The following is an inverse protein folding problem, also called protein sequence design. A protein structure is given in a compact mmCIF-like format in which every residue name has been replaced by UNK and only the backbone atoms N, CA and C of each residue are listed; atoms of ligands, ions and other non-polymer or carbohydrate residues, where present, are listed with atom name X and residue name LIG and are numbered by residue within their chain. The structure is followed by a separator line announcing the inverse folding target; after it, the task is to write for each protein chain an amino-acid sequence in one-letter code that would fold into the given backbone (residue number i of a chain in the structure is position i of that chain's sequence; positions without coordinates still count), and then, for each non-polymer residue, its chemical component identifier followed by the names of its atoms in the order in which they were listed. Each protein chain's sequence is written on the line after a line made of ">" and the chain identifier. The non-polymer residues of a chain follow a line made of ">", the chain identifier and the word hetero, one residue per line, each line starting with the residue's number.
data_IF_514528123259
#
_entry.id   IF_514528123259
#
_cell.length_a   1.000
_cell.length_b   1.000
_cell.length_c   1.000
_cell.angle_alpha   90.00
_cell.angle_beta   90.00
_cell.angle_gamma   90.00
#
_symmetry.space_group_name_H-M   'P 1'
#
loop_
_entity.id
_entity.type
_entity.pdbx_description
1 polymer ?
#
# COMPACT_ATOMS: atom_id res chain seq x y z
N UNK A 1 -17.02 -3.23 -0.80
CA UNK A 1 -16.61 -1.91 -0.65
C UNK A 1 -17.81 -1.44 -1.83
N UNK A 2 -18.14 0.07 -0.93
CA UNK A 2 -19.68 0.83 -1.94
C UNK A 2 -18.97 2.10 -3.06
N UNK A 3 -18.57 2.11 -2.87
CA UNK A 3 -18.05 3.72 -3.73
C UNK A 3 -16.42 3.55 -4.07
N UNK A 4 -16.00 3.64 -5.24
CA UNK A 4 -14.28 4.65 -5.71
C UNK A 4 -14.35 6.01 -5.77
N UNK A 5 -13.16 6.67 -4.84
CA UNK A 5 -12.87 7.59 -4.97
C UNK A 5 -11.54 7.90 -5.86
N UNK A 6 -12.09 8.93 -6.58
CA UNK A 6 -10.49 9.50 -7.50
C UNK A 6 -11.17 10.46 -8.01
N UNK A 7 -9.44 11.70 -8.73
CA UNK A 7 -9.77 12.55 -9.12
C UNK A 7 -10.66 12.79 -10.36
N UNK A 8 -10.27 14.34 -10.88
CA UNK A 8 -11.10 13.90 -12.22
C UNK A 8 -10.18 14.08 -13.39
N UNK A 9 -8.57 13.86 -13.08
CA UNK A 9 -7.75 13.03 -14.45
C UNK A 9 -8.30 12.64 -15.69
N UNK A 10 -7.94 12.70 -16.87
CA UNK A 10 -8.42 12.16 -17.85
C UNK A 10 -8.42 10.78 -18.05
N UNK A 11 -7.67 10.08 -17.76
CA UNK A 11 -7.41 9.11 -17.38
C UNK A 11 -8.54 8.16 -17.17
N UNK A 12 -9.02 8.87 -16.36
CA UNK A 12 -10.85 7.92 -15.45
C UNK A 12 -11.79 8.89 -16.40
N UNK A 13 -11.71 7.65 -17.50
CA UNK A 13 -12.83 8.48 -18.24
C UNK A 13 -14.27 7.54 -18.40
N UNK A 14 -15.64 7.62 -18.70
CA UNK A 14 -16.76 6.99 -18.86
C UNK A 14 -16.68 5.52 -18.89
N UNK A 15 -15.91 4.86 -19.74
CA UNK A 15 -15.36 3.19 -19.36
C UNK A 15 -14.85 3.26 -18.40
N UNK A 16 -14.34 3.31 -17.81
CA UNK A 16 -13.67 3.16 -16.23
C UNK A 16 -14.48 3.48 -15.38
N UNK A 17 -15.27 4.13 -15.61
CA UNK A 17 -16.49 4.55 -14.13
C UNK A 17 -17.40 2.92 -14.62
N UNK A 18 -17.86 3.16 -15.43
CA UNK A 18 -18.77 1.90 -15.92
C UNK A 18 -18.36 0.41 -15.53
N UNK A 19 -16.45 0.14 -15.47
CA UNK A 19 -16.42 -1.05 -15.21
C UNK A 19 -16.87 -1.36 -13.62
N UNK A 20 -16.34 -0.49 -13.10
CA UNK A 20 -16.37 -0.30 -11.11
C UNK A 20 -18.73 -0.48 -11.15
N UNK A 21 -19.14 0.58 -11.68
CA UNK A 21 -20.82 0.54 -11.76
C UNK A 21 -21.13 -1.11 -11.78
N UNK A 22 -20.45 -1.91 -12.92
CA UNK A 22 -20.99 -3.43 -13.40
C UNK A 22 -20.63 -4.07 -12.08
N UNK A 23 -20.13 -3.99 -11.28
CA UNK A 23 -19.30 -4.34 -9.92
C UNK A 23 -19.86 -4.18 -8.76
N UNK A 24 -21.36 -3.07 -8.94
CA UNK A 24 -22.05 -2.41 -7.77
C UNK A 24 -20.95 -1.23 -6.94
N UNK A 25 -20.11 -0.61 -7.69
CA UNK A 25 -19.06 0.50 -7.01
C UNK A 25 -20.03 1.84 -7.56
N UNK A 26 -20.44 2.66 -6.50
CA UNK A 26 -20.40 3.63 -7.07
C UNK A 26 -19.07 4.96 -6.92
N UNK A 27 -19.15 5.38 -8.34
CA UNK A 27 -17.24 6.19 -9.07
C UNK A 27 -17.97 7.41 -7.81
N UNK A 28 -16.97 8.53 -7.11
CA UNK A 28 -17.44 9.47 -6.86
C UNK A 28 -16.09 10.67 -6.78
N UNK A 29 -16.21 11.06 -7.70
CA UNK A 29 -14.88 12.31 -8.41
C UNK A 29 -15.21 13.58 -6.97
N UNK A 30 -13.43 13.90 -6.66
CA UNK A 30 -13.04 14.51 -5.69
C UNK A 30 -13.65 15.80 -6.71
N UNK A 31 -13.09 17.19 -5.64
CA UNK A 31 -14.67 18.43 -6.10
C UNK A 31 -13.35 19.20 -7.04
N UNK A 32 -13.99 19.76 -7.69
CA UNK A 32 -12.84 20.71 -8.40
C UNK A 32 -11.86 21.45 -7.97
N UNK A 33 -10.94 21.55 -8.23
CA UNK A 33 -9.63 22.67 -7.45
C UNK A 33 -9.75 22.29 -5.82
N UNK A 34 -9.64 20.75 -5.96
CA UNK A 34 -9.53 20.37 -4.37
C UNK A 34 -8.16 19.65 -4.20
N UNK A 35 -6.97 20.24 -4.04
CA UNK A 35 -6.31 18.83 -3.98
C UNK A 35 -6.31 18.03 -2.62
N UNK A 36 -6.46 18.57 -1.36
CA UNK A 36 -7.10 17.58 -0.24
C UNK A 36 -7.56 16.40 -0.06
N UNK A 37 -8.48 16.44 -1.29
CA UNK A 37 -9.59 15.53 -1.29
C UNK A 37 -9.04 14.38 -2.21
N UNK A 38 -7.96 14.08 -2.89
CA UNK A 38 -7.17 12.67 -3.45
C UNK A 38 -5.49 12.78 -2.30
N UNK A 39 -5.88 13.43 -1.26
CA UNK A 39 -4.33 13.39 -0.21
C UNK A 39 -3.84 12.22 0.10
N UNK A 40 -4.81 11.31 0.51
CA UNK A 40 -4.64 9.95 0.87
C UNK A 40 -4.16 9.26 -0.17
N UNK A 41 -4.45 8.90 -1.67
CA UNK A 41 -3.67 8.65 -2.64
C UNK A 41 -2.65 8.81 -2.96
N UNK A 42 -2.41 10.33 -3.18
CA UNK A 42 -1.27 10.99 -3.17
C UNK A 42 -0.20 10.86 -2.33
N UNK A 43 -0.59 10.76 -0.90
CA UNK A 43 0.35 10.54 0.45
C UNK A 43 0.68 8.85 0.47
N UNK A 44 0.16 8.19 0.02
CA UNK A 44 0.37 6.94 0.00
C UNK A 44 1.34 6.58 -1.78
N UNK A 45 0.99 7.30 -2.49
CA UNK A 45 2.22 7.04 -3.69
C UNK A 45 3.14 7.60 -3.66
N UNK A 46 3.35 9.05 -2.55
CA UNK A 46 4.56 9.07 -2.18
C UNK A 46 5.05 8.39 -0.99
N UNK A 47 4.76 7.73 -0.21
CA UNK A 47 5.07 6.98 0.33
C UNK A 47 5.70 5.40 0.29
N UNK A 48 5.29 4.92 -1.30
CA UNK A 48 5.97 3.50 -2.03
C UNK A 48 6.95 4.19 -3.03
N UNK A 49 7.09 5.20 -2.77
CA UNK A 49 8.25 6.37 -3.66
C UNK A 49 9.43 6.09 -2.89
N UNK A 50 9.40 6.64 -1.99
CA UNK A 50 10.21 7.65 -0.93
C UNK A 50 10.65 6.43 -0.17
N UNK A 51 10.18 5.31 0.11
CA UNK A 51 10.56 3.62 1.04
C UNK A 51 11.44 3.13 0.11
N UNK A 52 10.74 3.08 -1.39
CA UNK A 52 10.92 1.49 -2.45
C UNK A 52 11.31 1.98 -3.76
N UNK A 53 10.57 3.00 -4.60
CA UNK A 53 10.82 3.04 -5.65
C UNK A 53 12.11 4.12 -6.00
N UNK A 54 12.23 5.15 -5.12
CA UNK A 54 13.23 6.57 -5.06
C UNK A 54 14.93 5.20 -4.58
N UNK A 55 14.82 4.16 -4.54
CA UNK A 55 15.98 3.23 -4.05
C UNK A 55 15.95 2.09 -5.03
N UNK A 56 15.36 1.83 -5.81
CA UNK A 56 15.38 0.46 -6.68
C UNK A 56 15.47 1.38 -8.64
N UNK A 57 16.29 0.58 -8.99
CA UNK A 57 16.62 0.75 -10.66
C UNK A 57 15.73 -0.48 -10.85
N UNK A 58 14.51 0.59 -11.87
CA UNK A 58 13.56 -0.69 -12.66
C UNK A 58 13.48 -0.76 -13.84
N UNK A 59 14.27 -2.41 -14.14
CA UNK A 59 14.41 -2.51 -15.36
C UNK A 59 13.38 -2.78 -16.16
N UNK A 60 12.27 -3.24 -15.79
CA UNK A 60 10.87 -3.49 -16.59
C UNK A 60 9.73 -3.16 -16.33
N UNK A 61 8.59 -3.03 -16.97
CA UNK A 61 6.95 -3.25 -16.04
C UNK A 61 6.93 -4.20 -15.19
N UNK A 62 6.97 -5.65 -15.71
CA UNK A 62 7.35 -6.60 -14.99
C UNK A 62 7.51 -6.93 -13.65
N UNK A 63 8.88 -6.35 -13.61
CA UNK A 63 10.07 -6.03 -12.67
C UNK A 63 9.07 -5.25 -11.85
N UNK A 64 8.40 -3.44 -12.25
CA UNK A 64 7.88 -2.83 -11.28
C UNK A 64 6.65 -3.39 -10.33
N UNK A 65 6.03 -4.55 -11.34
CA UNK A 65 4.39 -4.92 -10.77
C UNK A 65 5.23 -6.22 -9.64
N UNK A 66 6.19 -6.68 -9.97
CA UNK A 66 6.37 -7.28 -8.84
C UNK A 66 7.15 -6.70 -7.33
N UNK A 67 7.97 -5.85 -7.63
CA UNK A 67 8.74 -4.67 -6.41
C UNK A 67 7.16 -4.17 -5.74
N UNK A 68 6.06 -3.89 -6.27
CA UNK A 68 5.37 -3.16 -6.51
C UNK A 68 3.73 -4.15 -5.28
N UNK A 69 3.89 -5.22 -5.66
CA UNK A 69 3.23 -6.38 -5.49
C UNK A 69 3.84 -6.88 -4.07
N UNK A 70 5.42 -6.49 -3.63
CA UNK A 70 5.98 -6.90 -2.54
C UNK A 70 5.98 -5.55 -1.28
N UNK A 71 5.82 -4.66 -2.02
CA UNK A 71 5.80 -3.97 -0.85
C UNK A 71 4.06 -3.54 -1.01
N UNK A 72 3.24 -3.53 -1.20
CA UNK A 72 1.72 -3.57 -0.81
C UNK A 72 1.79 -4.24 0.19
N UNK A 73 2.27 -5.72 -0.13
CA UNK A 73 2.31 -6.76 1.24
C UNK A 73 2.87 -5.91 2.53
N UNK A 74 4.10 -5.75 2.51
CA UNK A 74 4.91 -5.00 2.98
C UNK A 74 3.95 -4.07 3.98
N UNK A 75 3.53 -3.06 3.41
CA UNK A 75 2.83 -2.02 3.67
C UNK A 75 1.58 -2.05 4.93
N UNK A 76 1.15 -3.43 3.97
CA UNK A 76 -0.32 -4.13 4.60
C UNK A 76 -0.04 -4.79 5.79
N UNK A 77 0.50 -5.57 5.66
CA UNK A 77 1.10 -6.54 6.75
C UNK A 77 2.07 -6.75 7.69
N UNK A 78 3.17 -5.56 7.39
CA UNK A 78 4.49 -5.43 8.36
C UNK A 78 5.07 -4.08 8.47
N UNK A 79 4.90 -2.89 7.73
CA UNK A 79 5.50 -1.91 8.14
C UNK A 79 4.40 -1.13 9.32
N UNK A 80 5.31 -0.63 9.98
CA UNK A 80 4.44 0.12 11.45
C UNK A 80 3.76 1.13 11.19
N UNK A 81 2.59 1.73 11.36
CA UNK A 81 2.06 2.90 10.91
C UNK A 81 2.01 3.64 12.42
N UNK A 82 2.02 4.84 12.55
CA UNK A 82 1.73 5.76 13.72
C UNK A 82 0.49 6.16 14.05
N UNK A 83 -0.36 6.21 12.98
CA UNK A 83 -1.73 6.68 13.37
C UNK A 83 -2.10 4.91 13.99
N UNK A 84 -1.87 4.05 13.64
CA UNK A 84 -2.26 2.78 13.83
C UNK A 84 -1.34 1.90 15.29
N UNK A 85 -1.14 3.07 16.03
CA UNK A 85 0.16 2.57 16.90
C UNK A 85 1.28 1.77 16.63
N UNK A 86 1.94 1.63 15.70
CA UNK A 86 2.71 1.03 15.26
C UNK A 86 2.19 -0.76 14.52
N UNK A 87 0.58 -0.57 14.69
CA UNK A 87 0.60 -1.62 14.03
C UNK A 87 0.29 -1.48 12.61
N UNK A 88 0.82 -3.09 11.21
CA UNK A 88 -0.13 -2.67 10.51
C UNK A 88 -1.16 -2.75 9.74
N UNK A 89 -2.17 -2.53 8.77
CA UNK A 89 -3.58 -1.72 8.23
C UNK A 89 -4.23 -3.21 8.54
N UNK A 90 -3.41 -4.42 8.19
CA UNK A 90 -4.51 -5.78 8.33
C UNK A 90 -3.76 -6.57 9.70
N UNK A 91 -3.36 -6.07 10.66
CA UNK A 91 -3.10 -6.19 11.94
C UNK A 91 -4.26 -7.06 12.66
N UNK A 92 -4.98 -6.99 12.58
CA UNK A 92 -6.43 -7.93 12.70
C UNK A 92 -6.69 -9.10 12.12
N UNK A 93 -5.94 -9.27 10.91
CA UNK A 93 -6.12 -10.60 10.18
C UNK A 93 -4.57 -11.43 10.75
N UNK A 94 -3.94 -10.77 11.42
CA UNK A 94 -2.66 -11.51 12.47
C UNK A 94 -2.61 -11.55 13.53
N UNK A 95 -2.95 -12.50 14.69
CA UNK A 95 -2.35 -12.42 16.06
C UNK A 95 -0.92 -12.07 15.76
N UNK A 96 -0.71 -10.91 16.26
CA UNK A 96 1.11 -10.19 16.16
C UNK A 96 1.28 -10.52 18.36
N UNK A 97 1.57 -11.21 18.75
CA UNK A 97 2.32 -11.61 19.71
C UNK A 97 3.29 -10.37 19.95
N UNK A 98 3.86 -9.33 20.67
CA UNK A 98 5.26 -8.68 21.15
C UNK A 98 6.32 -9.93 21.00
N UNK A 99 6.83 -9.95 19.68
CA UNK A 99 7.81 -10.24 19.97
C UNK A 99 9.13 -9.91 20.96
N UNK A 100 9.74 -11.03 22.04
CA UNK A 100 11.06 -11.16 22.61
C UNK A 100 12.09 -10.27 21.23
N UNK A 101 12.99 -9.36 21.58
CA UNK A 101 14.11 -8.69 21.04
C UNK A 101 14.94 -10.52 20.43
N UNK A 102 14.95 -11.13 21.12
CA UNK A 102 16.04 -12.18 20.82
C UNK A 102 15.37 -13.38 20.24
N UNK A 103 14.08 -13.42 20.51
CA UNK A 103 13.51 -14.46 19.15
C UNK A 103 12.67 -13.92 17.80
N UNK A 104 13.00 -12.25 17.75
CA UNK A 104 12.41 -12.04 16.23
C UNK A 104 13.51 -12.51 15.16
N UNK A 105 12.61 -12.88 14.47
CA UNK A 105 13.67 -13.46 12.74
C UNK A 105 13.49 -12.21 11.57
N UNK A 106 14.31 -12.27 11.33
CA UNK A 106 14.88 -10.78 10.15
C UNK A 106 14.22 -11.69 8.94
N UNK A 107 13.69 -10.78 8.02
CA UNK A 107 12.89 -11.61 6.74
C UNK A 107 13.21 -9.92 5.93
N UNK A 108 14.55 -10.32 5.05
CA UNK A 108 14.97 -9.27 3.72
C UNK A 108 13.84 -9.54 2.95
N UNK A 109 13.60 -8.04 2.23
CA UNK A 109 12.43 -8.29 1.00
C UNK A 109 13.48 -7.24 0.46
N UNK A 110 13.46 -7.58 -1.16
CA UNK A 110 14.14 -6.23 -1.88
C UNK A 110 15.37 -6.13 -1.86
N UNK A 111 16.18 -7.02 -1.56
CA UNK A 111 17.46 -7.44 -1.50
C UNK A 111 17.92 -6.31 0.44
N UNK A 112 17.43 -6.30 0.68
CA UNK A 112 17.57 -5.95 2.07
C UNK A 112 16.95 -3.96 2.23
N UNK A 113 16.35 -3.78 1.42
CA UNK A 113 15.43 -2.75 1.59
C UNK A 113 14.40 -2.44 2.40
N UNK A 114 13.57 -3.77 2.39
CA UNK A 114 12.57 -3.59 3.54
C UNK A 114 12.84 -5.07 4.43
N UNK A 115 12.66 -4.73 6.09
CA UNK A 115 12.84 -5.38 6.56
C UNK A 115 11.69 -5.81 7.42
N UNK A 116 11.05 -7.30 7.85
CA UNK A 116 10.28 -7.52 8.32
C UNK A 116 10.28 -8.60 9.50
N UNK A 117 9.70 -8.61 10.29
CA UNK A 117 9.86 -9.07 11.55
C UNK A 117 9.38 -10.05 11.91
N UNK A 118 9.41 -11.69 12.20
CA UNK A 118 8.57 -12.77 12.59
C UNK A 118 9.19 -13.14 13.87
N UNK A 119 8.03 -13.87 14.87
CA UNK A 119 8.42 -15.20 15.65
C UNK A 119 9.23 -16.20 15.02
N UNK A 120 10.44 -16.36 15.48
CA UNK A 120 11.01 -17.68 15.99
C UNK A 120 10.40 -18.30 15.74
N UNK A 121 9.64 -19.78 14.78
CA UNK A 121 9.01 -20.73 15.40
C UNK A 121 9.75 -21.29 17.08
N UNK A 122 8.96 -21.79 17.31
CA UNK A 122 9.26 -22.49 18.71
C UNK A 122 9.29 -24.12 18.06
#
# INVERSE_FOLDING_TARGET
>A
MRFLIHDRDAKFCGPFDDVFAAEGLQAVRTPVRAPRANAFCERWIRTVRTECLDWLLIFSRRHLERVLKIYVRHYNQQRPHRALRLQPPEHEKFERTPLPVDAAVVRDRLGGLLHEYYEAAA
#
